data_IF_546480019944
#
_entry.id   IF_546480019944
#
_cell.length_a   1.000
_cell.length_b   1.000
_cell.length_c   1.000
_cell.angle_alpha   90.00
_cell.angle_beta   90.00
_cell.angle_gamma   90.00
#
_symmetry.space_group_name_H-M   'P 1'
#
loop_
_entity.id
_entity.type
_entity.pdbx_description
1 polymer ?
#
# COMPACT_ATOMS: atom_id res chain seq x y z
N UNK A 1 20.78 1.74 -31.26
CA UNK A 1 20.31 1.96 -30.46
C UNK A 1 21.67 2.18 -29.11
N UNK A 2 20.70 2.69 -28.09
CA UNK A 2 21.27 2.30 -26.71
C UNK A 2 21.57 0.28 -26.28
N UNK A 3 22.62 -0.08 -26.28
CA UNK A 3 22.67 -1.24 -25.27
C UNK A 3 21.72 -0.77 -24.03
N UNK A 4 20.90 -1.82 -23.64
CA UNK A 4 20.19 -1.93 -22.58
C UNK A 4 20.96 -2.15 -21.02
N UNK A 5 21.69 -1.66 -20.18
CA UNK A 5 21.93 -2.13 -19.38
C UNK A 5 21.76 -3.12 -18.40
N UNK A 6 22.55 -4.54 -18.02
CA UNK A 6 22.54 -5.63 -17.75
C UNK A 6 22.94 -5.25 -16.19
N UNK A 7 22.24 -5.38 -15.05
CA UNK A 7 22.44 -5.63 -13.62
C UNK A 7 22.41 -6.88 -13.17
N UNK A 8 23.13 -6.83 -12.59
CA UNK A 8 23.69 -8.28 -11.34
C UNK A 8 22.69 -7.95 -10.61
N UNK A 9 21.50 -7.35 -10.04
CA UNK A 9 21.01 -6.82 -8.85
C UNK A 9 19.98 -7.99 -8.48
N UNK A 10 19.80 -8.73 -7.18
CA UNK A 10 18.92 -9.31 -7.05
C UNK A 10 17.19 -8.16 -6.04
N UNK A 11 16.55 -7.54 -6.74
CA UNK A 11 15.57 -6.68 -5.78
C UNK A 11 14.87 -8.01 -4.77
N UNK A 12 15.01 -8.65 -4.92
CA UNK A 12 14.21 -9.56 -3.24
C UNK A 12 15.17 -10.38 -2.48
N UNK A 13 16.62 -9.49 -2.53
CA UNK A 13 17.36 -10.64 -1.73
C UNK A 13 17.47 -9.57 -0.35
N UNK A 14 17.55 -10.24 0.59
CA UNK A 14 17.36 -9.73 1.99
C UNK A 14 17.95 -8.42 2.37
N UNK A 15 18.95 -7.82 1.73
CA UNK A 15 19.64 -6.50 1.57
C UNK A 15 19.07 -5.44 1.03
N UNK A 16 18.78 -5.62 0.04
CA UNK A 16 17.28 -5.10 -1.18
C UNK A 16 16.46 -4.49 -0.53
N UNK A 17 16.10 -5.13 -0.15
CA UNK A 17 14.45 -5.24 0.58
C UNK A 17 14.75 -4.63 2.15
N UNK A 18 15.89 -4.94 2.64
CA UNK A 18 15.97 -3.68 3.90
C UNK A 18 16.05 -2.31 3.71
N UNK A 19 17.08 -2.51 2.49
CA UNK A 19 17.42 -1.08 2.28
C UNK A 19 17.30 -0.31 0.72
N UNK A 20 16.80 0.00 -0.12
CA UNK A 20 16.39 -0.64 -1.48
C UNK A 20 17.12 0.84 -2.08
N UNK A 21 17.16 1.77 -0.78
CA UNK A 21 17.38 3.37 -1.79
C UNK A 21 18.86 3.47 -2.13
N UNK A 22 19.91 2.79 -1.70
CA UNK A 22 21.16 2.64 -2.79
C UNK A 22 21.04 2.30 -3.91
N UNK A 23 20.11 0.69 -3.89
CA UNK A 23 20.16 0.21 -5.33
C UNK A 23 19.31 0.85 -6.32
N UNK A 24 18.28 1.66 -5.73
CA UNK A 24 17.44 2.31 -6.53
C UNK A 24 18.20 3.50 -7.07
N UNK A 25 18.88 4.26 -6.96
CA UNK A 25 20.24 5.51 -7.08
C UNK A 25 20.86 4.51 -8.30
N UNK A 26 21.77 3.34 -8.34
CA UNK A 26 22.00 2.44 -9.08
C UNK A 26 21.23 2.29 -10.39
N UNK A 27 20.15 1.90 -10.23
CA UNK A 27 18.90 1.72 -11.10
C UNK A 27 18.81 3.10 -11.81
N UNK A 28 18.40 3.92 -11.15
CA UNK A 28 17.62 5.26 -12.03
C UNK A 28 19.59 6.18 -12.70
N UNK A 29 20.26 5.33 -12.20
CA UNK A 29 21.76 5.67 -12.67
C UNK A 29 21.73 5.29 -14.77
N UNK A 30 22.06 3.94 -14.20
CA UNK A 30 22.14 2.97 -15.41
C UNK A 30 21.20 3.13 -16.38
N UNK A 31 20.05 3.39 -15.98
CA UNK A 31 19.24 3.70 -17.77
C UNK A 31 17.81 4.05 -17.11
N UNK A 32 17.01 4.33 -18.34
CA UNK A 32 15.43 4.50 -18.36
C UNK A 32 15.17 3.11 -18.16
N UNK A 33 15.22 1.71 -18.88
CA UNK A 33 14.99 0.64 -19.00
C UNK A 33 16.48 0.05 -18.54
N UNK A 34 16.15 -0.96 -17.42
CA UNK A 34 17.46 -2.21 -17.39
C UNK A 34 16.88 -3.60 -17.09
N UNK A 35 18.10 -4.28 -17.51
CA UNK A 35 17.37 -6.21 -17.55
C UNK A 35 18.05 -6.36 -16.44
N UNK A 36 17.10 -7.48 -15.76
CA UNK A 36 17.92 -8.30 -14.68
C UNK A 36 17.72 -9.78 -14.74
N UNK A 37 18.99 -10.18 -15.31
CA UNK A 37 19.46 -11.83 -16.09
C UNK A 37 18.78 -12.53 -14.69
N UNK A 38 19.06 -12.65 -13.54
CA UNK A 38 18.72 -13.57 -12.45
C UNK A 38 17.37 -14.12 -13.02
N UNK A 39 16.47 -13.11 -13.01
CA UNK A 39 15.16 -13.90 -13.42
C UNK A 39 14.13 -13.31 -14.58
N UNK A 40 15.27 -12.93 -15.63
CA UNK A 40 14.88 -12.80 -17.45
C UNK A 40 14.10 -11.96 -17.35
N UNK A 41 13.67 -10.46 -16.62
CA UNK A 41 13.36 -9.08 -16.17
C UNK A 41 13.31 -8.15 -16.47
N UNK A 42 12.41 -7.51 -17.20
CA UNK A 42 13.20 -5.50 -17.72
C UNK A 42 12.58 -5.33 -16.26
N UNK A 43 13.56 -3.83 -15.94
CA UNK A 43 13.02 -2.89 -14.84
C UNK A 43 13.24 -1.64 -15.19
N UNK A 44 12.21 -0.98 -14.28
CA UNK A 44 12.03 0.46 -14.67
C UNK A 44 11.87 1.15 -13.23
N UNK A 45 12.84 2.26 -12.72
CA UNK A 45 12.94 2.90 -11.77
C UNK A 45 12.73 4.32 -12.02
N UNK A 46 13.01 4.87 -13.05
CA UNK A 46 13.15 6.02 -13.27
C UNK A 46 11.70 6.65 -13.21
N UNK A 47 11.41 7.68 -12.56
CA UNK A 47 9.40 8.08 -12.53
C UNK A 47 8.74 8.39 -13.85
N UNK A 48 9.47 8.82 -15.09
CA UNK A 48 8.71 9.08 -16.14
C UNK A 48 8.56 8.27 -16.61
N UNK A 49 9.37 6.83 -16.69
CA UNK A 49 9.16 5.87 -17.34
C UNK A 49 8.12 4.72 -16.43
N UNK A 50 7.86 4.51 -15.06
CA UNK A 50 7.21 4.31 -14.36
C UNK A 50 6.11 4.50 -14.19
N UNK A 51 5.94 5.85 -14.38
CA UNK A 51 4.81 6.55 -14.42
C UNK A 51 4.04 6.31 -15.77
N UNK A 52 4.66 6.57 -17.11
CA UNK A 52 4.50 6.48 -18.25
C UNK A 52 3.52 4.68 -18.44
N UNK A 53 4.66 3.75 -17.73
CA UNK A 53 3.93 1.96 -18.11
C UNK A 53 3.10 1.83 -17.27
N UNK A 54 2.60 2.86 -16.28
CA UNK A 54 1.52 2.68 -15.29
C UNK A 54 0.35 3.27 -15.83
N UNK A 55 0.39 4.19 -16.97
CA UNK A 55 -0.78 4.72 -17.80
C UNK A 55 -1.02 3.72 -18.55
N UNK A 56 0.01 3.47 -19.66
CA UNK A 56 -0.43 2.52 -20.57
C UNK A 56 -0.57 0.87 -20.53
N UNK A 57 -1.59 0.87 -20.36
CA UNK A 57 -2.11 -1.06 -20.02
C UNK A 57 -3.02 -1.48 -21.03
N UNK A 58 -2.46 -0.77 -22.33
CA UNK A 58 -2.81 -1.85 -23.56
C UNK A 58 -1.27 -2.18 -24.07
N UNK A 59 -0.06 -1.47 -23.46
CA UNK A 59 1.26 -2.07 -23.67
C UNK A 59 2.00 -2.55 -22.60
N UNK A 60 1.57 -2.74 -21.36
CA UNK A 60 1.85 -2.48 -20.24
C UNK A 60 0.27 -3.53 -19.44
N UNK A 61 0.04 -4.66 -19.75
CA UNK A 61 -0.96 -5.31 -19.10
C UNK A 61 -0.78 -5.46 -17.75
N UNK A 62 -1.91 -5.85 -17.12
CA UNK A 62 -2.54 -6.50 -15.67
C UNK A 62 -2.57 -7.99 -15.47
N UNK A 63 -3.44 -8.36 -16.61
CA UNK A 63 -3.76 -9.67 -16.04
C UNK A 63 -3.01 -10.60 -16.93
N UNK A 64 -2.18 -10.87 -17.31
CA UNK A 64 -0.61 -11.68 -17.24
C UNK A 64 -0.56 -11.59 -15.75
N UNK A 65 -1.25 -11.42 -14.60
CA UNK A 65 -0.18 -10.97 -13.36
C UNK A 65 0.59 -9.62 -13.24
N UNK A 66 0.14 -9.12 -11.80
CA UNK A 66 1.31 -8.36 -11.18
C UNK A 66 2.16 -8.97 -10.50
N UNK A 67 2.44 -9.91 -10.37
CA UNK A 67 3.83 -10.30 -9.84
C UNK A 67 4.73 -10.95 -10.89
N UNK A 68 5.92 -11.86 -10.14
CA UNK A 68 6.79 -12.55 -11.07
C UNK A 68 6.15 -13.27 -12.57
N UNK A 69 5.52 -14.16 -11.64
CA UNK A 69 4.61 -14.78 -12.36
C UNK A 69 3.67 -14.71 -13.19
N UNK A 70 3.82 -15.21 -14.15
CA UNK A 70 3.06 -15.20 -15.71
C UNK A 70 1.34 -15.98 -15.80
N UNK A 71 0.57 -15.53 -15.86
CA UNK A 71 -0.93 -16.23 -15.60
C UNK A 71 -1.24 -16.71 -16.87
N UNK A 72 -0.57 -16.37 -18.11
CA UNK A 72 -0.42 -17.26 -19.37
C UNK A 72 0.09 -18.39 -19.71
N UNK A 73 1.41 -18.48 -18.38
CA UNK A 73 2.05 -19.70 -18.63
C UNK A 73 2.01 -20.74 -17.45
N UNK A 74 1.70 -20.19 -16.27
CA UNK A 74 1.39 -20.73 -15.36
C UNK A 74 -0.23 -20.46 -14.57
N UNK A 75 -0.67 -21.51 -13.73
CA UNK A 75 -2.45 -21.36 -13.40
C UNK A 75 -1.73 -20.84 -11.86
N UNK A 76 -2.68 -19.63 -12.24
CA UNK A 76 -3.13 -18.88 -10.60
C UNK A 76 -2.93 -19.37 -9.26
N UNK A 77 -1.95 -18.67 -7.93
CA UNK A 77 -2.14 -19.86 -6.91
C UNK A 77 -3.93 -19.50 -6.00
N UNK A 78 -4.70 -18.62 -6.45
CA UNK A 78 -5.68 -18.04 -6.21
C UNK A 78 -6.57 -17.14 -7.67
N UNK A 79 -8.10 -17.50 -7.52
CA UNK A 79 -8.55 -16.76 -8.76
C UNK A 79 -8.12 -15.04 -8.47
N UNK A 80 -8.16 -14.93 -9.89
CA UNK A 80 -7.05 -13.56 -10.23
C UNK A 80 -8.27 -12.21 -9.07
N UNK A 81 -7.61 -11.22 -9.30
CA UNK A 81 -7.92 -9.82 -8.65
C UNK A 81 -8.95 -9.37 -10.06
N UNK A 82 -10.30 -9.32 -10.17
CA UNK A 82 -10.96 -8.38 -10.81
C UNK A 82 -10.73 -7.08 -11.35
N UNK A 83 -9.58 -6.47 -10.11
CA UNK A 83 -9.26 -5.23 -9.89
C UNK A 83 -8.08 -5.13 -10.16
N UNK A 84 -7.26 -5.50 -9.74
CA UNK A 84 -5.43 -5.68 -9.79
C UNK A 84 -5.21 -6.42 -10.88
N UNK A 85 -5.14 -7.68 -11.21
CA UNK A 85 -5.07 -8.69 -12.03
C UNK A 85 -5.82 -8.90 -13.28
N UNK A 86 -6.97 -7.61 -13.66
CA UNK A 86 -6.91 -7.63 -15.00
C UNK A 86 -7.02 -6.51 -15.89
N UNK A 87 -7.98 -6.28 -16.58
CA UNK A 87 -7.70 -5.34 -17.74
C UNK A 87 -9.12 -4.62 -18.41
N UNK A 88 -9.59 -3.91 -18.84
CA UNK A 88 -10.49 -3.53 -19.55
C UNK A 88 -11.12 -5.05 -20.83
N UNK A 89 -12.22 -5.52 -20.77
CA UNK A 89 -13.42 -4.63 -20.14
C UNK A 89 -13.77 -5.11 -18.90
N UNK A 90 -13.08 -6.09 -18.56
CA UNK A 90 -13.68 -6.62 -17.19
C UNK A 90 -13.30 -5.82 -15.75
N UNK A 91 -12.41 -5.11 -16.14
CA UNK A 91 -11.88 -4.66 -14.70
C UNK A 91 -12.56 -3.38 -14.81
N UNK A 92 -12.98 -2.69 -15.93
CA UNK A 92 -14.01 -1.50 -15.68
C UNK A 92 -15.22 -1.81 -15.04
N UNK A 93 -15.61 -2.74 -15.38
CA UNK A 93 -16.94 -3.10 -14.75
C UNK A 93 -16.83 -3.66 -13.03
N UNK A 94 -15.42 -4.07 -12.65
CA UNK A 94 -15.68 -4.51 -10.93
C UNK A 94 -15.14 -2.98 -10.91
N UNK A 95 -14.22 -2.44 -11.28
CA UNK A 95 -13.98 -0.91 -11.00
C UNK A 95 -14.85 0.17 -10.55
N UNK A 96 -15.78 0.23 -11.50
CA UNK A 96 -17.19 0.75 -11.41
C UNK A 96 -17.68 0.53 -9.76
N UNK A 97 -18.09 -1.07 -9.35
CA UNK A 97 -18.70 -1.57 -8.55
C UNK A 97 -17.76 -0.76 -7.44
N UNK A 98 -16.57 -0.99 -7.24
CA UNK A 98 -15.62 -0.75 -5.61
C UNK A 98 -15.54 0.90 -5.54
N UNK A 99 -15.44 1.39 -6.77
CA UNK A 99 -15.34 3.08 -7.13
C UNK A 99 -16.65 3.90 -6.16
N UNK A 100 -17.86 3.18 -6.22
CA UNK A 100 -18.62 3.49 -6.08
C UNK A 100 -19.44 2.91 -4.58
N UNK A 101 -18.85 1.89 -4.15
CA UNK A 101 -18.45 1.79 -2.34
C UNK A 101 -17.88 2.44 -1.62
N UNK A 102 -16.58 2.94 -2.61
CA UNK A 102 -15.66 4.16 -1.56
C UNK A 102 -15.82 5.60 -1.94
N UNK A 103 -17.52 5.55 -2.78
CA UNK A 103 -17.61 7.45 -2.73
C UNK A 103 -17.46 8.26 -1.71
N UNK A 104 -16.75 9.10 -1.90
CA UNK A 104 -17.40 10.13 -1.23
C UNK A 104 -18.46 10.02 0.33
N UNK A 105 -19.87 10.60 -0.28
CA UNK A 105 -20.97 10.15 0.34
C UNK A 105 -20.61 8.76 1.08
N UNK A 106 -20.34 7.71 0.83
CA UNK A 106 -20.32 6.28 1.64
C UNK A 106 -19.02 6.78 2.70
N UNK A 107 -17.70 7.42 2.40
CA UNK A 107 -16.98 7.27 2.90
C UNK A 107 -17.20 8.53 4.31
N UNK A 108 -17.66 9.81 4.03
CA UNK A 108 -17.75 10.71 4.78
C UNK A 108 -19.06 10.10 6.44
N UNK A 109 -19.59 9.01 5.77
CA UNK A 109 -20.55 7.82 6.96
C UNK A 109 -19.29 7.53 7.78
N UNK A 110 -18.28 7.01 7.48
CA UNK A 110 -17.52 6.50 8.18
C UNK A 110 -16.83 7.44 8.71
N UNK A 111 -16.41 8.27 9.04
CA UNK A 111 -15.51 9.43 9.46
C UNK A 111 -15.86 9.17 10.96
N UNK A 112 -17.53 9.63 11.59
CA UNK A 112 -17.66 9.70 12.81
C UNK A 112 -16.61 7.99 13.68
N UNK A 113 -17.13 7.02 13.00
CA UNK A 113 -16.59 5.44 13.56
C UNK A 113 -15.05 5.70 13.52
N UNK A 114 -14.17 5.97 12.84
CA UNK A 114 -12.56 6.12 12.72
C UNK A 114 -12.43 6.99 13.49
N UNK A 115 -13.06 8.09 13.68
CA UNK A 115 -12.67 9.61 14.45
C UNK A 115 -13.17 8.55 16.54
N UNK A 116 -13.92 8.19 16.38
CA UNK A 116 -14.36 7.71 17.85
C UNK A 116 -12.82 6.67 18.04
N UNK A 117 -12.84 5.62 17.55
CA UNK A 117 -11.25 4.90 17.69
C UNK A 117 -10.15 5.31 17.88
N UNK A 118 -9.57 6.65 16.72
CA UNK A 118 -8.71 6.85 16.90
C UNK A 118 -8.58 7.85 18.09
N UNK A 119 -9.52 8.22 18.50
CA UNK A 119 -9.81 9.43 19.61
C UNK A 119 -9.42 8.49 21.12
N UNK A 120 -10.01 7.18 20.90
CA UNK A 120 -10.09 6.42 22.30
C UNK A 120 -8.56 5.36 22.47
N UNK A 121 -7.69 5.38 21.34
CA UNK A 121 -6.84 4.38 21.25
C UNK A 121 -5.79 5.44 21.37
N UNK A 122 -5.80 6.85 20.78
CA UNK A 122 -4.53 7.44 20.81
C UNK A 122 -4.55 7.91 22.75
N UNK A 123 -5.66 7.67 23.34
CA UNK A 123 -5.74 8.42 24.49
C UNK A 123 -5.27 7.20 25.53
N UNK A 124 -5.50 5.92 25.15
CA UNK A 124 -4.73 5.02 26.13
C UNK A 124 -2.96 4.87 25.89
N UNK A 125 -3.02 5.02 24.88
CA UNK A 125 -1.68 5.19 24.77
C UNK A 125 -0.69 6.46 25.37
N UNK A 126 -0.99 7.72 24.77
CA UNK A 126 -0.80 8.57 25.89
C UNK A 126 -0.57 8.16 27.29
N UNK A 127 -1.93 7.85 27.76
CA UNK A 127 -1.60 7.16 28.79
C UNK A 127 -0.80 6.37 29.76
N UNK A 128 -0.48 5.54 29.08
CA UNK A 128 0.74 4.46 28.67
C UNK A 128 2.41 5.45 28.50
N UNK A 129 2.37 5.81 28.09
CA UNK A 129 3.61 6.86 27.62
C UNK A 129 4.71 6.16 26.43
N UNK A 130 4.64 4.93 26.83
CA UNK A 130 5.18 3.91 26.07
C UNK A 130 4.86 3.42 24.75
N UNK A 131 4.66 2.79 23.47
CA UNK A 131 4.13 1.69 22.86
C UNK A 131 4.64 1.24 21.66
N UNK A 132 4.27 0.43 20.78
CA UNK A 132 5.08 0.36 19.53
C UNK A 132 4.17 0.63 18.46
N UNK A 133 4.28 1.39 18.03
CA UNK A 133 3.64 2.09 16.49
C UNK A 133 3.16 1.61 15.88
N UNK A 134 3.93 0.35 15.49
CA UNK A 134 3.42 -0.71 14.49
C UNK A 134 2.48 -1.50 15.11
N UNK A 135 2.33 -2.29 16.04
CA UNK A 135 0.81 -3.41 16.62
C UNK A 135 0.20 -2.76 17.44
N UNK A 136 0.46 -1.81 18.28
CA UNK A 136 -0.19 -1.24 19.38
C UNK A 136 -1.24 0.52 18.68
N UNK A 137 -0.77 0.44 17.63
CA UNK A 137 -1.28 1.74 16.41
C UNK A 137 -2.13 1.14 15.30
N UNK A 138 -0.55 1.75 14.78
CA UNK A 138 -0.75 1.06 13.13
C UNK A 138 -1.51 -0.20 13.05
N UNK A 139 -1.59 -1.34 13.38
CA UNK A 139 -2.29 -2.49 13.13
C UNK A 139 -3.46 -2.36 13.84
N UNK A 140 -3.18 -2.11 15.16
CA UNK A 140 -4.89 -2.21 16.24
C UNK A 140 -5.78 -0.95 15.65
N UNK A 141 -5.55 0.33 14.92
CA UNK A 141 -6.46 0.87 14.19
C UNK A 141 -7.03 0.57 12.93
N UNK A 142 -6.03 0.26 12.54
CA UNK A 142 -6.26 -0.47 10.95
C UNK A 142 -7.06 -1.41 10.80
N UNK A 143 -6.80 -2.42 11.59
CA UNK A 143 -7.82 -3.75 11.96
C UNK A 143 -9.47 -3.13 12.30
N UNK A 144 -9.24 -2.12 13.41
CA UNK A 144 -10.66 -2.00 13.70
C UNK A 144 -11.31 -1.00 12.90
N UNK A 145 -10.50 0.21 12.38
CA UNK A 145 -11.69 1.18 11.76
C UNK A 145 -11.90 0.91 10.30
N UNK A 146 -10.80 0.01 9.69
CA UNK A 146 -11.02 -0.64 7.77
C UNK A 146 -12.32 -1.99 8.47
N UNK A 147 -12.21 -2.82 9.17
CA UNK A 147 -12.67 -3.65 9.69
C UNK A 147 -14.11 -2.96 9.63
N UNK A 148 -14.32 -2.55 10.76
CA UNK A 148 -15.56 -1.77 10.92
C UNK A 148 -16.28 -1.46 9.18
N UNK A 149 -15.83 -0.60 8.94
CA UNK A 149 -16.39 0.08 7.71
C UNK A 149 -16.30 -1.07 6.27
N UNK A 150 -15.85 -2.09 6.69
CA UNK A 150 -15.95 -3.13 5.51
C UNK A 150 -17.61 -4.02 6.34
N UNK A 151 -17.81 -4.31 7.58
CA UNK A 151 -18.60 -4.51 7.89
C UNK A 151 -18.59 -5.87 7.98
N UNK A 152 -16.62 -6.05 8.73
CA UNK A 152 -16.61 -7.51 9.56
C UNK A 152 -16.84 -7.53 11.23
N UNK A 153 -17.34 -8.35 11.57
CA UNK A 153 -17.26 -8.64 12.83
C UNK A 153 -16.31 -9.26 13.43
N UNK A 154 -15.87 -8.39 14.69
CA UNK A 154 -14.48 -8.16 15.56
C UNK A 154 -13.34 -9.55 15.51
N UNK A 155 -14.02 -10.34 15.75
CA UNK A 155 -13.02 -11.75 15.87
C UNK A 155 -12.38 -12.20 14.96
N UNK A 156 -11.27 -12.26 14.64
CA UNK A 156 -10.36 -12.83 13.63
C UNK A 156 -9.33 -11.64 12.95
N UNK A 157 -10.11 -10.58 13.08
CA UNK A 157 -9.35 -9.46 12.10
C UNK A 157 -8.27 -9.63 11.86
N UNK A 158 -7.20 -9.68 13.19
CA UNK A 158 -5.46 -10.32 12.78
C UNK A 158 -5.45 -11.56 11.56
N UNK A 159 -6.27 -12.39 11.01
CA UNK A 159 -6.20 -12.91 10.16
C UNK A 159 -5.58 -12.12 8.63
N UNK A 160 -6.26 -10.51 8.49
CA UNK A 160 -6.32 -10.42 7.76
C UNK A 160 -4.94 -9.62 7.31
N UNK A 161 -3.96 -9.65 8.73
CA UNK A 161 -2.23 -9.07 8.39
C UNK A 161 -1.61 -10.24 7.75
N UNK A 162 -1.82 -11.35 8.36
CA UNK A 162 -1.39 -12.71 7.83
C UNK A 162 -1.71 -12.94 5.98
N UNK A 163 -2.95 -12.75 6.22
CA UNK A 163 -3.12 -12.96 4.46
C UNK A 163 -3.12 -11.65 3.68
N UNK A 164 -2.74 -11.07 3.93
CA UNK A 164 -2.03 -9.58 4.00
C UNK A 164 -0.01 -9.75 3.37
N UNK A 165 0.25 -9.67 4.35
CA UNK A 165 1.71 -10.36 4.26
C UNK A 165 2.03 -11.34 3.28
N UNK A 166 0.96 -12.55 3.04
CA UNK A 166 1.08 -13.22 2.10
C UNK A 166 0.68 -12.99 0.84
N UNK A 167 -0.44 -12.26 0.45
CA UNK A 167 -0.68 -11.48 -0.64
C UNK A 167 0.75 -10.76 -1.74
N UNK A 168 1.34 -10.13 -0.60
CA UNK A 168 2.49 -9.01 -0.94
C UNK A 168 3.60 -10.08 -1.16
N UNK A 169 4.05 -10.68 -0.54
CA UNK A 169 5.31 -12.17 -0.51
C UNK A 169 4.84 -13.13 -1.75
N UNK A 170 4.01 -13.08 -2.36
CA UNK A 170 3.80 -13.85 -3.05
C UNK A 170 3.65 -13.39 -5.02
N UNK A 171 3.55 -12.12 -4.65
CA UNK A 171 4.41 -10.95 -6.10
C UNK A 171 5.28 -11.20 -6.38
N UNK A 172 6.46 -11.44 -5.55
CA UNK A 172 8.07 -12.04 -5.52
C UNK A 172 8.41 -13.60 -6.30
N UNK A 173 9.70 -13.38 -6.56
CA UNK A 173 10.16 -15.09 -6.02
C UNK A 173 9.30 -16.39 -5.41
N UNK A 174 9.63 -17.44 -6.16
CA UNK A 174 9.44 -18.47 -4.58
C UNK A 174 10.44 -18.53 -3.86
N UNK A 175 10.89 -17.60 -2.91
CA UNK A 175 11.88 -17.27 -2.23
C UNK A 175 11.70 -17.84 -0.77
N UNK A 176 12.28 -17.73 0.65
CA UNK A 176 11.70 -18.14 1.71
C UNK A 176 10.96 -17.52 2.24
N UNK A 177 10.55 -16.12 1.66
CA UNK A 177 9.98 -15.19 2.88
C UNK A 177 7.82 -15.59 1.71
N UNK A 178 8.48 -15.98 0.09
CA UNK A 178 7.07 -16.41 -0.33
C UNK A 178 6.47 -18.01 0.49
N UNK A 179 7.61 -18.78 0.77
CA UNK A 179 7.47 -20.05 1.54
C UNK A 179 6.93 -20.10 3.02
N UNK A 180 7.26 -19.06 3.43
CA UNK A 180 7.24 -18.46 5.08
C UNK A 180 5.37 -17.89 5.35
N UNK A 181 5.39 -16.95 4.73
CA UNK A 181 4.25 -16.21 4.70
C UNK A 181 2.77 -16.97 3.93
N UNK A 182 2.99 -18.19 2.73
CA UNK A 182 1.96 -19.11 2.36
C UNK A 182 1.74 -19.93 3.13
N UNK A 183 2.89 -20.34 4.11
CA UNK A 183 2.35 -21.63 4.99
C UNK A 183 1.86 -21.06 6.22
N UNK A 184 2.61 -20.01 6.53
CA UNK A 184 1.90 -19.22 7.58
C UNK A 184 -0.01 -18.88 7.33
N UNK A 185 -0.30 -18.56 5.89
CA UNK A 185 -1.57 -18.06 5.74
C UNK A 185 -2.23 -19.26 5.72
N UNK A 186 -1.75 -20.31 5.39
CA UNK A 186 -3.10 -21.97 4.38
C UNK A 186 -4.31 -22.02 5.98
N UNK A 187 -3.65 -21.88 7.39
CA UNK A 187 -4.78 -21.98 8.49
C UNK A 187 -5.84 -20.79 8.77
N UNK A 188 -5.56 -19.99 7.66
CA UNK A 188 -6.22 -18.45 7.70
C UNK A 188 -7.03 -18.44 6.48
N UNK A 189 -6.52 -18.86 5.39
CA UNK A 189 -7.59 -19.13 4.10
C UNK A 189 -8.99 -19.47 4.09
N UNK A 190 -9.42 -20.53 4.83
CA UNK A 190 -10.79 -20.58 5.24
C UNK A 190 -11.45 -19.53 5.81
N UNK A 191 -10.83 -18.85 6.98
CA UNK A 191 -11.42 -17.29 7.52
C UNK A 191 -12.33 -16.31 6.28
N UNK A 192 -10.76 -16.50 5.52
CA UNK A 192 -10.76 -14.88 4.23
C UNK A 192 -11.93 -15.36 3.57
N UNK A 193 -12.21 -16.68 3.03
CA UNK A 193 -13.11 -17.55 2.21
C UNK A 193 -14.69 -17.02 2.89
N UNK A 194 -14.89 -17.10 4.00
CA UNK A 194 -16.03 -17.32 4.99
C UNK A 194 -16.32 -15.49 4.74
N UNK A 195 -15.29 -14.43 5.24
CA UNK A 195 -15.64 -13.21 5.59
C UNK A 195 -15.67 -12.69 4.04
N UNK A 196 -15.41 -13.06 2.88
CA UNK A 196 -15.59 -12.73 1.36
C UNK A 196 -17.17 -12.52 1.15
N UNK A 197 -17.55 -13.67 1.88
CA UNK A 197 -19.43 -13.87 2.14
C UNK A 197 -20.52 -12.76 2.58
N UNK A 198 -21.28 -12.94 1.98
CA UNK A 198 -22.37 -11.73 2.02
C UNK A 198 -23.14 -11.76 3.30
N UNK A 199 -23.53 -13.41 4.01
CA UNK A 199 -23.73 -13.64 5.71
C UNK A 199 -22.69 -13.18 6.48
N UNK A 200 -21.63 -13.03 6.33
CA UNK A 200 -20.61 -12.64 6.98
C UNK A 200 -20.57 -11.72 7.29
N UNK A 201 -21.29 -10.49 6.75
CA UNK A 201 -21.03 -8.94 6.44
C UNK A 201 -21.97 -8.35 6.93
N UNK A 202 -22.08 -6.95 7.95
CA UNK A 202 -22.95 -6.28 8.01
C UNK A 202 -23.76 -5.54 6.84
N UNK A 203 -25.06 -5.44 7.04
CA UNK A 203 -25.67 -4.74 6.12
C UNK A 203 -25.43 -3.46 5.82
N UNK A 204 -24.80 -2.68 6.76
CA UNK A 204 -24.38 -1.62 6.20
C UNK A 204 -22.77 -0.84 6.31
N UNK A 205 -22.00 -2.08 6.07
CA UNK A 205 -20.52 -2.25 5.34
C UNK A 205 -20.43 -1.51 3.94
N UNK A 206 -19.45 -1.27 3.45
CA UNK A 206 -18.30 -1.45 2.37
C UNK A 206 -19.16 -2.69 1.83
N UNK A 207 -19.04 -4.10 2.07
CA UNK A 207 -19.09 -5.30 1.78
C UNK A 207 -20.46 -5.45 1.16
N UNK A 208 -21.75 -4.72 2.01
CA UNK A 208 -23.24 -4.93 2.01
C UNK A 208 -23.23 -4.30 0.19
N UNK A 209 -22.44 -2.82 0.11
CA UNK A 209 -22.60 -1.72 -0.63
C UNK A 209 -22.04 -2.45 -2.04
N UNK A 210 -21.36 -3.34 -2.09
CA UNK A 210 -20.89 -4.12 -3.11
C UNK A 210 -21.80 -5.05 -3.00
N UNK A 211 -22.03 -6.01 -2.36
CA UNK A 211 -23.30 -6.79 -3.21
C UNK A 211 -24.45 -6.53 -3.43
N UNK A 212 -24.64 -5.18 -2.75
CA UNK A 212 -26.36 -4.55 -3.76
C UNK A 212 -25.89 -4.11 -5.56
N UNK A 213 -24.73 -4.64 -5.54
CA UNK A 213 -24.19 -4.55 -7.41
C UNK A 213 -24.72 -5.97 -8.01
N UNK A 214 -24.88 -7.04 -6.85
CA UNK A 214 -24.82 -8.25 -7.57
C UNK A 214 -26.29 -8.42 -7.58
N UNK A 215 -27.09 -7.91 -6.80
CA UNK A 215 -28.87 -7.91 -6.42
C UNK A 215 -29.09 -7.07 -8.12
N UNK A 216 -28.51 -5.90 -8.50
CA UNK A 216 -28.61 -5.30 -9.42
C UNK A 216 -28.70 -5.50 -10.97
N UNK A 217 -27.37 -6.82 -10.68
CA UNK A 217 -27.18 -7.61 -11.49
C UNK A 217 -25.90 -7.08 -12.38
N UNK A 218 -25.07 -6.19 -12.03
CA UNK A 218 -23.64 -5.79 -12.35
C UNK A 218 -22.75 -6.53 -12.23
N UNK A 219 -22.82 -7.47 -11.32
CA UNK A 219 -21.36 -8.33 -10.95
C UNK A 219 -22.42 -9.64 -11.00
N UNK A 220 -21.57 -11.07 -10.65
CA UNK A 220 -22.30 -11.86 -10.14
C UNK A 220 -22.12 -12.66 -8.46
N UNK A 221 -22.80 -12.93 -7.63
CA UNK A 221 -22.54 -13.25 -6.19
C UNK A 221 -20.63 -13.24 -5.76
N UNK A 222 -20.70 -14.59 -6.94
CA UNK A 222 -19.07 -14.50 -6.69
C UNK A 222 -18.46 -13.70 -6.79
N UNK A 223 -18.27 -12.92 -8.23
CA UNK A 223 -17.20 -11.48 -8.29
C UNK A 223 -17.75 -10.49 -7.50
N UNK A 224 -18.59 -10.52 -6.75
CA UNK A 224 -18.99 -9.18 -5.80
C UNK A 224 -17.67 -10.22 -4.81
N UNK A 225 -18.12 -11.56 -4.20
CA UNK A 225 -16.87 -12.16 -3.30
C UNK A 225 -15.69 -11.37 -3.40
N UNK A 226 -15.33 -11.79 -4.78
CA UNK A 226 -13.96 -11.26 -5.15
C UNK A 226 -13.59 -9.77 -4.72
N UNK A 227 -14.57 -9.12 -4.60
CA UNK A 227 -14.32 -7.76 -5.09
C UNK A 227 -14.03 -7.47 -3.63
N UNK A 228 -14.72 -8.13 -2.47
CA UNK A 228 -14.69 -7.75 -0.98
C UNK A 228 -13.58 -8.27 -0.63
N UNK A 229 -12.96 -9.80 -1.16
CA UNK A 229 -11.74 -10.44 -0.53
C UNK A 229 -10.60 -9.40 -1.34
N UNK A 230 -10.69 -8.48 -2.19
CA UNK A 230 -9.76 -7.56 -3.00
C UNK A 230 -10.07 -6.23 -1.90
N UNK A 231 -10.74 -5.77 -1.24
CA UNK A 231 -10.53 -4.68 0.04
C UNK A 231 -9.43 -5.59 1.46
N UNK A 232 -9.84 -7.08 1.51
CA UNK A 232 -9.42 -7.48 2.83
C UNK A 232 -8.13 -8.02 2.39
N UNK A 233 -7.77 -7.87 1.41
CA UNK A 233 -6.23 -8.06 0.95
C UNK A 233 -5.56 -7.15 1.02
N UNK A 234 -6.05 -6.16 0.42
CA UNK A 234 -5.07 -4.46 0.08
C UNK A 234 -5.26 -3.99 1.12
N UNK A 235 -6.46 -3.31 1.93
CA UNK A 235 -6.75 -2.74 2.56
C UNK A 235 -6.44 -2.46 4.17
N UNK A 236 -5.37 -3.34 4.14
CA UNK A 236 -5.05 -3.23 6.08
C UNK A 236 -3.65 -2.85 6.04
N UNK A 237 -2.83 -4.00 5.24
CA UNK A 237 -1.52 -4.41 5.61
C UNK A 237 -0.69 -2.77 4.74
N UNK A 238 -0.96 -2.83 3.53
CA UNK A 238 -0.39 -0.80 3.31
C UNK A 238 -0.45 -0.11 3.82
N UNK A 239 -1.92 0.53 4.63
CA UNK A 239 -2.19 0.98 5.67
C UNK A 239 -1.55 1.34 6.99
N UNK A 240 -1.13 0.04 7.26
CA UNK A 240 -0.74 -0.44 8.54
C UNK A 240 1.00 0.37 8.44
N UNK A 241 1.47 -0.30 7.19
CA UNK A 241 3.13 0.23 6.74
C UNK A 241 3.41 1.61 6.39
N UNK A 242 2.01 2.15 6.20
CA UNK A 242 2.33 3.94 5.68
C UNK A 242 1.66 4.31 7.20
N UNK A 243 1.29 4.14 8.19
CA UNK A 243 0.94 4.77 9.05
C UNK A 243 2.30 4.49 10.09
N UNK A 244 2.94 3.47 10.03
CA UNK A 244 4.11 3.18 10.61
C UNK A 244 5.21 3.72 10.49
N UNK A 245 5.30 4.27 8.59
CA UNK A 245 6.48 5.05 8.42
C UNK A 245 6.17 6.52 8.43
N UNK A 246 4.81 6.97 8.85
CA UNK A 246 4.48 8.23 9.13
C UNK A 246 4.92 8.43 10.35
N UNK A 247 4.82 7.35 11.48
CA UNK A 247 5.12 7.53 13.07
C UNK A 247 6.97 7.95 12.67
N UNK A 248 7.24 6.92 11.97
CA UNK A 248 8.80 6.62 12.13
C UNK A 248 9.82 8.23 11.90
N UNK A 249 8.97 8.58 10.72
CA UNK A 249 9.59 10.01 9.90
C UNK A 249 9.18 11.08 11.08
N UNK A 250 7.96 11.06 11.66
CA UNK A 250 7.91 12.45 12.41
C UNK A 250 8.73 12.02 13.77
N UNK A 251 8.04 10.58 14.37
CA UNK A 251 9.52 10.31 15.31
C UNK A 251 10.66 10.84 15.33
N UNK A 252 11.54 10.84 14.37
CA UNK A 252 12.62 11.00 14.14
C UNK A 252 13.11 12.61 14.07
N UNK A 253 12.42 13.49 13.46
CA UNK A 253 12.26 15.05 13.24
C UNK A 253 11.47 15.55 13.81
N UNK A 254 11.46 16.15 14.90
CA UNK A 254 10.92 16.55 16.22
C UNK A 254 10.20 17.72 15.21
N UNK A 255 11.10 19.22 14.57
CA UNK A 255 10.30 19.98 13.73
C UNK A 255 9.23 19.45 12.89
N UNK A 256 9.42 18.49 12.37
CA UNK A 256 8.28 17.76 11.41
C UNK A 256 6.62 17.55 12.55
N UNK A 257 7.44 16.98 13.64
CA UNK A 257 6.40 17.04 14.05
C UNK A 257 5.92 17.97 15.05
N UNK A 258 6.33 18.39 15.53
CA UNK A 258 6.12 20.50 15.60
C UNK A 258 4.96 21.31 14.72
N UNK A 259 5.53 21.08 13.59
CA UNK A 259 4.62 21.59 12.13
C UNK A 259 3.68 20.84 12.12
N UNK A 260 3.13 19.92 12.28
CA UNK A 260 2.16 18.90 11.86
C UNK A 260 0.87 19.40 13.62
N UNK A 261 1.74 19.40 14.78
CA UNK A 261 0.74 19.86 15.98
C UNK A 261 0.21 21.53 15.71
N UNK A 262 1.40 22.39 15.05
CA UNK A 262 0.66 23.82 14.96
C UNK A 262 -0.29 23.50 14.09
N UNK A 263 -0.37 23.38 13.22
CA UNK A 263 -1.16 23.11 11.38
C UNK A 263 -1.58 21.75 11.53
N UNK A 264 -2.82 21.34 12.29
CA UNK A 264 -3.42 19.83 11.83
C UNK A 264 -3.52 19.82 10.72
N UNK A 265 -4.33 20.37 9.93
CA UNK A 265 -4.38 20.58 8.22
C UNK A 265 -3.50 20.01 7.48
N UNK A 266 -1.99 19.94 8.15
CA UNK A 266 -0.86 19.48 7.15
C UNK A 266 -1.20 17.89 7.13
N UNK A 267 -2.24 17.33 7.76
CA UNK A 267 -2.17 15.84 7.97
C UNK A 267 -1.88 15.11 6.34
N UNK A 268 -3.21 15.41 5.58
CA UNK A 268 -3.09 15.39 4.47
C UNK A 268 -1.74 14.95 3.63
N UNK A 269 -1.51 16.18 3.91
CA UNK A 269 0.49 16.23 3.17
C UNK A 269 1.37 15.51 3.79
N UNK A 270 1.26 15.55 4.89
CA UNK A 270 1.98 14.24 6.11
C UNK A 270 1.89 12.39 5.17
N UNK A 271 0.46 12.69 5.07
CA UNK A 271 0.30 11.11 4.68
C UNK A 271 0.78 11.05 2.95
N UNK A 272 0.84 12.02 2.04
CA UNK A 272 1.01 11.61 0.66
C UNK A 272 2.41 11.90 0.79
N UNK A 273 3.28 12.86 2.09
CA UNK A 273 4.82 12.66 1.75
C UNK A 273 5.13 11.21 2.14
N UNK A 274 4.42 10.64 3.20
CA UNK A 274 5.03 9.48 3.55
C UNK A 274 4.89 8.45 2.36
N UNK A 275 3.80 8.39 1.76
CA UNK A 275 3.74 7.42 0.68
C UNK A 275 4.70 7.69 -0.29
N UNK A 276 5.05 8.78 -1.25
CA UNK A 276 6.64 9.32 -1.77
C UNK A 276 7.64 8.85 -0.90
N UNK A 277 7.78 8.77 0.12
CA UNK A 277 9.19 9.05 0.84
C UNK A 277 9.73 8.02 1.11
N UNK A 278 8.70 7.42 1.62
CA UNK A 278 8.80 5.54 2.36
C UNK A 278 8.37 4.90 1.18
N UNK A 279 6.88 4.63 0.53
CA UNK A 279 6.70 4.39 -0.60
C UNK A 279 6.70 2.40 -0.02
N UNK A 280 5.28 2.45 0.54
CA UNK A 280 4.82 1.00 1.43
C UNK A 280 5.35 -0.24 0.47
N UNK A 281 4.28 0.13 -1.28
CA UNK A 281 4.37 -0.44 -1.81
C UNK A 281 5.45 -0.24 -2.93
N UNK A 282 6.82 -1.29 -2.90
CA UNK A 282 8.19 -0.47 -3.55
C UNK A 282 7.90 -0.80 -4.85
N UNK A 283 6.96 -1.89 -5.48
CA UNK A 283 7.04 -2.80 -6.95
C UNK A 283 6.00 -3.26 -7.21
N UNK A 284 5.09 -3.19 -8.43
CA UNK A 284 4.65 -4.30 -9.29
C UNK A 284 5.06 -4.37 -10.42
N UNK A 285 4.41 -6.11 -10.81
CA UNK A 285 5.03 -5.92 -12.63
C UNK A 285 3.59 -5.82 -13.50
N UNK A 286 4.40 -5.85 -14.66
CA UNK A 286 3.53 -5.59 -15.69
C UNK A 286 3.92 -6.60 -16.70
N UNK A 287 2.84 -6.76 -17.97
CA UNK A 287 3.46 -7.10 -19.07
C UNK A 287 3.34 -6.61 -20.00
N UNK A 288 4.16 -7.37 -21.07
CA UNK A 288 3.83 -6.05 -22.27
C UNK A 288 3.03 -7.11 -23.25
N UNK A 289 2.28 -6.52 -23.78
CA UNK A 289 0.84 -6.94 -24.60
C UNK A 289 1.66 -7.10 -25.98
N UNK A 290 2.35 -6.29 -26.12
CA UNK A 290 3.01 -5.86 -27.69
C UNK A 290 4.77 -5.24 -27.60
N UNK A 291 5.48 -5.31 -28.48
CA UNK A 291 6.80 -4.45 -28.21
C UNK A 291 6.71 -3.37 -28.04
N UNK A 292 7.57 -2.71 -26.78
CA UNK A 292 7.23 -1.64 -26.21
C UNK A 292 8.88 -0.55 -26.30
N UNK A 293 8.15 0.57 -26.89
CA UNK A 293 9.88 1.25 -27.12
C UNK A 293 9.35 2.41 -25.82
N UNK A 294 10.70 2.29 -25.04
CA UNK A 294 10.70 3.21 -23.80
C UNK A 294 11.82 3.76 -24.08
N UNK A 295 11.92 4.90 -24.02
CA UNK A 295 13.54 5.98 -24.07
C UNK A 295 14.53 5.22 -25.29
N UNK A 296 13.87 5.12 -26.17
CA UNK A 296 15.17 3.70 -27.21
C UNK A 296 15.35 2.74 -26.85
N UNK A 297 15.09 2.03 -25.94
CA UNK A 297 14.79 0.89 -25.77
C UNK A 297 13.85 -0.64 -25.78
N UNK A 298 14.07 -1.03 -26.75
CA UNK A 298 12.95 -2.10 -27.26
C UNK A 298 12.94 -2.93 -26.11
N UNK A 299 12.11 -3.35 -25.71
CA UNK A 299 11.12 -4.60 -24.82
C UNK A 299 9.79 -5.00 -25.38
N UNK A 300 10.27 -6.48 -25.44
CA UNK A 300 9.54 -7.51 -26.51
C UNK A 300 8.27 -7.75 -25.98
N UNK A 301 7.41 -8.08 -27.07
CA UNK A 301 6.14 -8.62 -26.37
C UNK A 301 6.18 -10.06 -25.66
N UNK A 302 5.36 -9.92 -24.83
CA UNK A 302 5.16 -10.98 -23.50
C UNK A 302 6.36 -11.28 -22.22
N UNK A 303 7.23 -10.43 -22.19
CA UNK A 303 8.19 -9.99 -21.19
C UNK A 303 7.50 -9.43 -20.00
N UNK A 304 8.05 -9.80 -18.70
CA UNK A 304 7.74 -8.72 -17.37
C UNK A 304 8.92 -7.56 -17.38
N UNK A 305 8.06 -6.84 -16.89
CA UNK A 305 8.95 -5.48 -16.47
C UNK A 305 8.18 -5.31 -15.20
N UNK A 306 9.16 -5.06 -13.97
CA UNK A 306 9.22 -5.11 -12.98
C UNK A 306 9.21 -3.47 -12.98
N UNK A 307 8.43 -2.63 -12.24
CA UNK A 307 8.02 -0.88 -11.69
C UNK A 307 8.67 -0.90 -10.51
N UNK A 308 9.75 -0.29 -10.20
CA UNK A 308 10.32 0.47 -9.04
C UNK A 308 9.31 1.44 -8.75
N UNK A 309 8.08 1.42 -7.72
CA UNK A 309 7.80 2.51 -7.46
C UNK A 309 7.92 3.59 -6.07
N UNK A 310 9.12 2.85 -5.23
CA UNK A 310 9.76 3.12 -4.25
C UNK A 310 10.93 4.23 -4.96
N UNK A 311 11.47 3.72 -6.43
CA UNK A 311 12.67 4.41 -6.82
C UNK A 311 12.06 5.75 -7.39
N UNK A 312 11.06 5.44 -8.11
CA UNK A 312 10.31 6.03 -8.75
C UNK A 312 10.27 7.60 -8.17
N UNK A 313 9.47 7.25 -6.92
CA UNK A 313 9.14 8.57 -5.86
C UNK A 313 9.90 9.22 -5.44
N UNK A 314 11.04 8.48 -5.25
CA UNK A 314 12.85 9.29 -5.01
C UNK A 314 14.25 9.88 -6.41
N UNK A 315 12.99 9.97 -7.31
CA UNK A 315 14.11 10.15 -8.40
C UNK A 315 14.29 11.90 -8.68
N UNK A 316 15.43 12.18 -8.70
CA UNK A 316 15.96 13.41 -8.34
C UNK A 316 15.12 14.47 -9.75
N UNK A 317 15.02 13.64 -10.98
CA UNK A 317 14.03 14.43 -11.55
C UNK A 317 13.01 15.08 -11.76
N UNK A 318 12.72 14.13 -11.01
CA UNK A 318 10.59 14.63 -10.65
C UNK A 318 11.03 15.21 -9.61
N UNK A 319 11.74 15.05 -8.22
CA UNK A 319 11.40 15.54 -6.75
C UNK A 319 12.59 16.30 -6.16
N UNK A 320 12.97 17.34 -6.06
CA UNK A 320 13.82 18.17 -5.86
C UNK A 320 13.84 17.53 -4.20
N UNK A 321 14.81 17.18 -3.58
CA UNK A 321 15.63 16.96 -2.39
C UNK A 321 14.96 15.70 -2.19
N UNK A 322 15.14 14.57 -2.58
CA UNK A 322 13.95 13.24 -2.59
C UNK A 322 14.27 12.49 -1.39
N UNK A 323 14.71 12.66 -0.83
CA UNK A 323 15.66 11.98 0.07
C UNK A 323 15.17 12.72 1.44
N UNK A 324 14.60 14.01 1.48
CA UNK A 324 14.43 15.12 2.33
C UNK A 324 13.08 14.58 2.93
N UNK A 325 12.36 13.73 4.25
CA UNK A 325 11.05 13.90 3.98
C UNK A 325 10.83 15.67 4.66
N UNK A 326 9.18 15.96 4.45
CA UNK A 326 8.67 17.33 4.38
C UNK A 326 7.63 17.35 4.21
N UNK A 327 6.56 17.45 5.25
CA UNK A 327 5.29 17.70 5.60
C UNK A 327 4.81 19.12 4.57
N UNK A 328 5.28 19.78 4.58
CA UNK A 328 5.08 20.70 3.23
C UNK A 328 5.01 20.75 2.17
N UNK A 329 5.76 19.45 2.01
CA UNK A 329 6.15 19.11 0.45
C UNK A 329 4.53 18.84 -0.33
N UNK A 330 4.53 19.78 -1.65
CA UNK A 330 3.75 19.27 -2.30
C UNK A 330 3.57 17.88 -3.46
N UNK A 331 3.40 16.59 -2.55
CA UNK A 331 3.71 15.28 -3.13
C UNK A 331 2.56 14.58 -3.69
N UNK A 332 1.29 15.31 -4.48
CA UNK A 332 0.54 15.13 -5.13
C UNK A 332 1.14 14.85 -6.76
N UNK A 333 1.03 13.50 -6.99
CA UNK A 333 1.59 12.86 -8.29
C UNK A 333 2.47 12.15 -7.95
N UNK A 334 2.90 11.57 -6.93
CA UNK A 334 3.81 9.89 -6.41
C UNK A 334 2.84 9.26 -6.68
N UNK A 335 3.55 7.99 -7.27
CA UNK A 335 3.24 6.57 -7.54
C UNK A 335 2.69 5.78 -6.75
N UNK A 336 3.06 6.33 -5.00
CA UNK A 336 2.37 5.36 -3.82
C UNK A 336 1.56 4.86 -4.13
N UNK A 337 0.47 5.25 -4.41
CA UNK A 337 -1.15 4.84 -5.23
C UNK A 337 -1.00 4.31 -6.67
N UNK A 338 -0.03 4.21 -7.33
CA UNK A 338 0.13 3.74 -8.78
C UNK A 338 -0.60 4.96 -9.44
N UNK A 339 -0.46 4.49 -10.82
CA UNK A 339 -1.41 5.62 -11.81
C UNK A 339 -1.99 4.90 -12.84
N UNK A 340 -2.72 5.80 -13.55
CA UNK A 340 -4.01 5.43 -14.35
C UNK A 340 -5.07 4.37 -14.39
N UNK A 341 -5.60 3.25 -15.08
CA UNK A 341 -6.43 2.98 -14.56
C UNK A 341 -6.41 2.07 -13.31
N UNK A 342 -5.37 1.25 -13.01
CA UNK A 342 -5.06 0.87 -12.07
C UNK A 342 -4.70 1.63 -10.83
N UNK A 343 -4.68 2.77 -10.43
CA UNK A 343 -4.96 3.78 -9.14
C UNK A 343 -5.80 3.04 -8.48
N UNK A 344 -4.81 3.34 -7.40
CA UNK A 344 -5.24 2.39 -6.32
C UNK A 344 -6.88 3.24 -5.55
N UNK A 345 -8.21 2.17 -6.09
CA UNK A 345 -9.16 2.29 -5.30
C UNK A 345 -9.74 2.87 -4.39
N UNK A 346 -8.83 1.91 -2.85
CA UNK A 346 -8.97 2.64 -1.70
C UNK A 346 -7.66 3.84 -1.39
N UNK A 347 -7.57 4.64 -2.37
CA UNK A 347 -6.57 5.78 -1.69
C UNK A 347 -7.71 7.07 -1.17
N UNK A 348 -8.50 7.45 -1.57
CA UNK A 348 -10.06 8.07 -0.30
C UNK A 348 -9.89 7.39 0.82
N UNK A 349 -10.19 6.34 1.16
CA UNK A 349 -10.18 6.05 2.42
C UNK A 349 -9.57 5.79 3.36
N UNK A 350 -7.92 5.44 2.65
CA UNK A 350 -6.77 5.68 3.72
C UNK A 350 -5.99 7.19 3.67
N UNK A 351 -6.82 7.97 2.64
CA UNK A 351 -6.46 9.13 2.86
C UNK A 351 -7.62 9.81 4.71
N UNK A 352 -9.17 9.59 4.76
CA UNK A 352 -9.91 9.84 5.35
C UNK A 352 -9.37 9.22 6.58
N UNK A 353 -8.43 7.93 6.62
CA UNK A 353 -8.05 7.26 8.12
C UNK A 353 -6.75 8.67 8.49
N UNK A 354 -5.87 8.57 7.89
CA UNK A 354 -4.84 9.74 8.00
C UNK A 354 -5.42 10.97 8.34
N UNK A 355 -6.27 11.66 7.64
CA UNK A 355 -6.80 13.02 8.29
C UNK A 355 -8.30 12.50 9.19
N UNK A 356 -8.61 11.89 9.91
CA UNK A 356 -8.51 11.37 11.34
C UNK A 356 -7.44 11.22 12.37
N UNK A 357 -6.55 10.05 12.07
CA UNK A 357 -6.12 9.60 13.10
C UNK A 357 -4.98 10.80 13.44
N UNK A 358 -4.20 11.19 12.17
CA UNK A 358 -2.99 12.44 12.40
C UNK A 358 -3.82 13.78 13.58
N UNK A 359 -4.25 13.97 13.09
CA UNK A 359 -5.09 15.07 13.59
C UNK A 359 -5.27 14.93 15.04
N UNK A 360 -5.70 13.57 15.70
CA UNK A 360 -5.74 13.12 16.92
C UNK A 360 -4.43 13.09 17.82
N UNK A 361 -3.47 12.33 16.88
CA UNK A 361 -2.22 12.26 17.39
C UNK A 361 -1.86 13.72 17.79
N UNK A 362 -1.40 14.77 16.87
CA UNK A 362 -1.04 16.01 16.97
C UNK A 362 -1.43 16.92 17.79
N UNK A 363 -3.00 16.62 18.45
CA UNK A 363 -3.68 17.30 19.21
C UNK A 363 -3.34 16.74 20.99
N UNK A 364 -3.50 15.53 21.14
CA UNK A 364 -3.07 14.92 22.42
C UNK A 364 -1.82 14.42 22.60
N UNK A 365 -0.62 14.59 21.71
CA UNK A 365 0.58 13.92 21.84
C UNK A 365 1.07 15.35 21.89
N UNK A 366 1.58 15.49 23.10
CA UNK A 366 3.21 16.34 23.39
C UNK A 366 4.50 16.84 22.35
N UNK A 367 4.97 15.26 22.44
CA UNK A 367 6.19 14.88 21.84
C UNK A 367 5.94 13.37 21.59
N UNK A 368 6.71 12.82 20.45
CA UNK A 368 7.22 11.68 19.89
C UNK A 368 8.16 11.53 20.27
N UNK A 369 8.89 10.24 20.16
CA UNK A 369 10.46 10.08 20.07
C UNK A 369 10.78 8.52 20.03
N UNK A 370 11.48 7.79 19.34
CA UNK A 370 11.87 6.96 19.17
C UNK A 370 12.25 6.06 20.84
N UNK A 371 11.78 5.36 21.21
CA UNK A 371 12.55 4.40 22.43
C UNK A 371 13.19 3.18 22.02
N UNK A 372 13.95 3.29 20.50
CA UNK A 372 14.91 1.58 20.19
C UNK A 372 14.66 2.24 19.33
N UNK A 373 15.46 0.95 18.29
CA UNK A 373 15.82 0.93 16.89
C UNK A 373 14.36 0.44 16.70
N UNK A 374 13.71 1.10 15.35
CA UNK A 374 12.61 0.05 15.03
C UNK A 374 13.40 -1.58 14.02
N UNK A 375 12.56 -1.96 13.77
CA UNK A 375 13.03 -3.61 13.58
C UNK A 375 11.94 -3.58 11.65
N UNK A 376 12.78 -3.97 10.63
CA UNK A 376 12.18 -4.08 9.61
C UNK A 376 11.61 -5.36 9.09
N UNK A 377 10.53 -5.14 8.53
CA UNK A 377 9.68 -6.49 8.06
C UNK A 377 10.01 -6.94 7.07
N UNK A 378 10.72 -7.54 6.07
CA UNK A 378 10.72 -7.81 4.88
C UNK A 378 9.79 -8.58 4.65
N UNK A 379 9.22 -7.96 3.12
CA UNK A 379 8.54 -8.52 2.16
C UNK A 379 8.78 -8.33 0.83
N UNK A 380 8.86 -9.17 -0.03
CA UNK A 380 8.84 -9.18 -1.50
C UNK A 380 8.46 -7.99 -2.52
N UNK A 381 7.34 -7.22 -1.78
CA UNK A 381 6.35 -6.22 -2.09
C UNK A 381 6.68 -5.12 -1.50
N UNK A 382 6.54 -4.63 0.08
CA UNK A 382 6.34 -4.05 0.72
C UNK A 382 7.20 -3.76 1.78
N UNK A 383 8.00 -2.45 1.80
CA UNK A 383 8.78 -1.91 2.70
C UNK A 383 7.98 -1.63 4.09
N UNK A 384 8.22 -2.63 5.31
CA UNK A 384 7.11 -2.69 6.76
C UNK A 384 8.24 -2.43 7.67
N UNK A 385 7.69 -2.22 8.67
CA UNK A 385 8.25 -2.29 9.82
C UNK A 385 7.40 -3.42 10.91
N UNK A 386 7.99 -4.29 11.70
CA UNK A 386 7.57 -5.18 12.56
C UNK A 386 7.59 -4.76 13.54
N UNK A 387 8.22 -3.64 14.07
CA UNK A 387 8.13 -3.17 15.14
C UNK A 387 8.73 -1.76 15.50
N UNK A 388 8.01 -0.86 16.02
CA UNK A 388 8.44 0.69 15.79
C UNK A 388 8.12 1.09 17.68
N UNK A 389 9.24 1.05 18.35
CA UNK A 389 9.03 2.01 19.76
C UNK A 389 9.01 3.07 20.07
N UNK A 390 8.68 3.48 20.55
CA UNK A 390 7.78 4.63 20.29
C UNK A 390 7.43 5.39 22.14
N UNK A 391 7.74 6.95 22.91
CA UNK A 391 7.68 7.59 23.81
C UNK A 391 7.18 8.50 23.27
N UNK A 392 6.02 8.46 24.08
CA UNK A 392 5.06 10.27 24.25
C UNK A 392 4.99 10.82 25.21
N UNK A 393 4.49 11.99 25.04
CA UNK A 393 4.35 13.04 26.24
C UNK A 393 2.98 13.29 25.94
N UNK A 394 1.82 13.40 26.89
CA UNK A 394 0.76 14.19 26.50
C UNK A 394 1.26 15.66 26.06
N UNK A 395 0.08 16.25 25.12
CA UNK A 395 -0.35 17.81 25.27
C UNK A 395 0.06 18.25 26.58
N UNK A 396 0.20 19.58 26.71
CA UNK A 396 -0.07 20.67 27.70
C UNK A 396 -1.49 20.98 27.40
N UNK A 397 -2.71 20.79 28.25
CA UNK A 397 -3.89 21.73 27.62
C UNK A 397 -3.37 23.00 28.08
N UNK A 398 -3.97 23.56 27.42
CA UNK A 398 -3.92 24.90 26.82
C UNK A 398 -5.24 25.27 28.12
N UNK A 399 -4.82 25.88 28.96
CA UNK A 399 -5.52 26.22 30.27
C UNK A 399 -6.44 27.40 29.72
N UNK A 400 -7.12 27.32 29.39
CA UNK A 400 -7.95 28.21 28.80
C UNK A 400 -8.14 29.31 29.70
N UNK A 401 -7.81 31.29 29.50
CA UNK A 401 -7.76 31.54 29.63
C UNK A 401 -9.02 33.02 29.87
#
# INVERSE_FOLDING_TARGET
>A
MAETPVMDVDPFADDFLREPEPFHEQMRSAGPVIFLPRYGIWGMARFAEVHGALRDHQTFCSAAGVGLSDFRKEKPWRPPSLLLEADPPAHTRARRVTARALSPRVLERLRPGFAHTAEEMVAGLVARGTFDGVTDLAEAYSLQAFGDAVGLGPAGRENLLIYGDMVFNVFGPRNRLFEESTAAAEPVRAWIAEHCKRAALADNGLGAVIYSAADAGEVTEDEAGLLVRSLLSAGIDTTVHTFAWALHALASDPAQWAALRDDPSLSRAAFEETLRHASPVQTFFRTTARDAEVAGATIPAGEKVLLFLGAANRDPREWEDPDRFDIRRHAIGHVGFGSGIHACVGAAVARLEAEVLLPVLARRVGTIELDGPPRPRLNNTVKGLASLPLRVKAARMAHGA
#
